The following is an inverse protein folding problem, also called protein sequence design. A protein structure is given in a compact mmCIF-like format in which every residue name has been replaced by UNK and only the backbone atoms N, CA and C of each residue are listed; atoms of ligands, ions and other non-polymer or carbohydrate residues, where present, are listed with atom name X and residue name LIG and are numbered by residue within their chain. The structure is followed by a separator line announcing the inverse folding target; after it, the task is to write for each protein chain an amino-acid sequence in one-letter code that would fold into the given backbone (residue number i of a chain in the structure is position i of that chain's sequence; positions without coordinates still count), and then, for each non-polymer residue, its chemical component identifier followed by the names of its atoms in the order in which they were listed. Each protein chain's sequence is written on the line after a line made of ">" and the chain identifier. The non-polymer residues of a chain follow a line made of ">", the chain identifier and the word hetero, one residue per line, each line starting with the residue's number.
data_IF_699030601084
#
_entry.id   IF_699030601084
#
_cell.length_a   1.000
_cell.length_b   1.000
_cell.length_c   1.000
_cell.angle_alpha   90.00
_cell.angle_beta   90.00
_cell.angle_gamma   90.00
#
_symmetry.space_group_name_H-M   'P 1'
#
loop_
_entity.id
_entity.type
_entity.pdbx_description
1 polymer ?
#
# COMPACT_ATOMS: atom_id res chain seq x y z
N UNK A 1 -10.56 0.43 -27.91
CA UNK A 1 -9.74 -0.55 -28.89
C UNK A 1 -8.79 -1.02 -28.19
N UNK A 2 -8.01 -1.00 -27.38
CA UNK A 2 -6.68 -1.46 -26.30
C UNK A 2 -7.23 -2.82 -26.39
N UNK A 3 -8.01 -3.08 -25.19
CA UNK A 3 -8.09 -4.29 -24.74
C UNK A 3 -8.83 -5.67 -26.02
N UNK A 4 -9.37 -5.10 -26.93
CA UNK A 4 -9.93 -5.96 -28.02
C UNK A 4 -8.66 -6.16 -29.03
N UNK A 5 -7.74 -5.66 -29.34
CA UNK A 5 -6.40 -6.02 -29.80
C UNK A 5 -5.78 -7.30 -29.79
N UNK A 6 -5.86 -7.65 -30.90
CA UNK A 6 -5.51 -9.90 -30.74
C UNK A 6 -3.75 -9.46 -30.38
N UNK A 7 -3.27 -8.41 -30.33
CA UNK A 7 -1.91 -7.91 -29.60
C UNK A 7 -1.91 -8.53 -28.44
N UNK A 8 -2.86 -8.19 -27.79
CA UNK A 8 -3.05 -7.71 -26.35
C UNK A 8 -3.67 -9.09 -25.54
N UNK A 9 -4.14 -10.14 -26.24
CA UNK A 9 -5.39 -10.88 -25.91
C UNK A 9 -4.61 -11.86 -24.81
N UNK A 10 -3.25 -12.33 -25.09
CA UNK A 10 -2.64 -12.76 -23.36
C UNK A 10 -2.54 -11.96 -22.56
N UNK A 11 -2.64 -10.76 -22.60
CA UNK A 11 -1.93 -9.79 -21.73
C UNK A 11 -3.09 -9.83 -20.31
N UNK A 12 -2.51 -9.85 -19.11
CA UNK A 12 -2.85 -10.04 -17.94
C UNK A 12 -3.89 -8.50 -17.79
N UNK A 13 -4.90 -8.55 -17.10
CA UNK A 13 -5.99 -7.46 -16.89
C UNK A 13 -5.92 -7.31 -15.48
N UNK A 14 -5.28 -6.32 -14.15
CA UNK A 14 -5.27 -6.17 -13.25
C UNK A 14 -6.55 -5.18 -13.02
N UNK A 15 -7.52 -5.37 -11.78
CA UNK A 15 -8.69 -4.77 -11.79
C UNK A 15 -8.47 -4.35 -10.00
N UNK A 16 -8.38 -3.10 -9.85
CA UNK A 16 -7.82 -2.48 -8.56
C UNK A 16 -8.98 -1.99 -7.89
N UNK A 17 -8.89 -2.33 -6.59
CA UNK A 17 -10.30 -1.93 -5.30
C UNK A 17 -11.08 -3.00 -4.96
N UNK A 18 -11.65 -2.43 -4.22
CA UNK A 18 -13.03 -3.39 -3.84
C UNK A 18 -14.56 -3.74 -5.05
N UNK A 19 -15.45 -4.57 -4.70
CA UNK A 19 -16.07 -4.64 -5.60
C UNK A 19 -17.18 -3.98 -5.97
N UNK A 20 -17.26 -3.28 -4.88
CA UNK A 20 -18.16 -1.95 -4.60
C UNK A 20 -18.00 -0.64 -6.25
N UNK A 21 -16.71 -0.48 -6.27
CA UNK A 21 -16.28 0.33 -6.79
C UNK A 21 -16.07 -0.28 -8.48
N UNK A 22 -15.28 -1.76 -8.47
CA UNK A 22 -16.06 -2.07 -9.85
C UNK A 22 -16.80 -3.74 -9.15
N UNK A 23 -17.51 -3.48 -10.23
CA UNK A 23 -18.45 -4.97 -9.73
C UNK A 23 -17.57 -6.35 -10.52
N UNK A 24 -17.76 -7.47 -9.98
CA UNK A 24 -17.64 -8.69 -10.83
C UNK A 24 -18.58 -8.73 -11.70
N UNK A 25 -19.67 -8.14 -12.36
CA UNK A 25 -20.48 -8.32 -14.00
C UNK A 25 -19.17 -7.20 -14.65
N UNK A 26 -18.24 -6.51 -14.54
CA UNK A 26 -17.36 -5.69 -15.52
C UNK A 26 -16.07 -6.77 -15.38
N UNK A 27 -15.97 -7.48 -14.24
CA UNK A 27 -14.53 -8.68 -14.28
C UNK A 27 -15.16 -9.94 -15.40
N UNK A 28 -16.75 -10.13 -15.67
CA UNK A 28 -17.13 -11.00 -16.34
C UNK A 28 -17.34 -10.47 -17.93
N UNK A 29 -17.08 -9.46 -17.60
CA UNK A 29 -16.81 -8.73 -19.44
C UNK A 29 -15.89 -8.27 -19.93
N UNK A 30 -15.06 -8.13 -19.13
CA UNK A 30 -13.19 -8.12 -19.70
C UNK A 30 -12.97 -9.35 -19.79
N UNK A 31 -13.42 -10.37 -19.08
CA UNK A 31 -12.80 -11.70 -19.19
C UNK A 31 -12.95 -12.45 -20.58
N UNK A 32 -14.34 -12.06 -21.14
CA UNK A 32 -14.44 -12.27 -22.72
C UNK A 32 -13.73 -11.46 -23.81
N UNK A 33 -12.76 -11.02 -23.35
CA UNK A 33 -11.44 -10.11 -24.38
C UNK A 33 -10.88 -11.63 -23.99
N UNK A 34 -10.95 -12.62 -23.65
CA UNK A 34 -9.59 -13.68 -23.94
C UNK A 34 -8.37 -13.47 -22.44
N UNK A 35 -8.35 -12.57 -22.03
CA UNK A 35 -6.73 -11.80 -21.38
C UNK A 35 -7.40 -12.86 -20.13
N UNK A 36 -6.45 -13.04 -18.99
CA UNK A 36 -6.76 -13.11 -17.90
C UNK A 36 -6.97 -12.00 -16.78
N UNK A 37 -8.15 -12.12 -15.96
CA UNK A 37 -8.65 -11.28 -14.98
C UNK A 37 -8.80 -11.26 -13.79
N UNK A 38 -7.59 -10.13 -13.07
CA UNK A 38 -7.05 -10.58 -11.79
C UNK A 38 -7.88 -9.59 -11.01
N UNK A 39 -8.61 -9.77 -9.71
CA UNK A 39 -8.79 -8.51 -8.91
C UNK A 39 -7.23 -8.27 -7.73
N UNK A 40 -6.76 -7.39 -7.83
CA UNK A 40 -5.81 -6.64 -6.82
C UNK A 40 -6.54 -5.77 -5.60
N UNK A 41 -7.11 -6.44 -4.53
CA UNK A 41 -7.59 -5.43 -3.88
C UNK A 41 -8.32 -6.08 -2.83
N UNK A 42 -9.32 -5.22 -1.26
CA UNK A 42 -9.77 -6.09 -0.17
C UNK A 42 -11.49 -6.02 -0.40
N UNK A 43 -12.00 -5.83 0.45
CA UNK A 43 -13.57 -6.07 0.55
C UNK A 43 -13.93 -4.37 0.74
N UNK A 44 -12.40 -3.43 1.32
CA UNK A 44 -12.59 -1.85 1.29
C UNK A 44 -11.47 -1.25 1.03
N UNK A 45 -11.48 0.02 0.54
CA UNK A 45 -10.22 0.60 0.27
C UNK A 45 -8.68 0.52 1.07
N UNK A 46 -9.09 0.19 2.33
CA UNK A 46 -8.03 0.28 3.05
C UNK A 46 -7.07 -1.08 2.88
N UNK A 47 -7.81 -2.20 3.10
CA UNK A 47 -7.46 -3.47 2.91
C UNK A 47 -6.74 -3.49 1.08
N UNK A 48 -7.74 -2.56 0.40
CA UNK A 48 -7.36 -2.65 -1.07
C UNK A 48 -5.84 -2.11 -1.55
N UNK A 49 -5.54 -1.39 -0.61
CA UNK A 49 -4.00 -0.29 -0.29
C UNK A 49 -3.28 -1.14 -0.21
N UNK A 50 -3.03 -1.78 0.92
CA UNK A 50 -2.57 -3.14 1.29
C UNK A 50 -2.15 -3.98 0.20
N UNK A 51 -3.35 -4.82 -0.37
CA UNK A 51 -3.02 -5.62 -0.95
C UNK A 51 -2.41 -5.16 -2.32
N UNK A 52 -2.64 -3.81 -2.76
CA UNK A 52 -1.91 -3.87 -4.32
C UNK A 52 -0.13 -2.93 -3.77
N UNK A 53 0.07 -2.66 -2.21
CA UNK A 53 1.24 -2.70 -2.19
C UNK A 53 1.79 -3.97 -2.11
N UNK A 54 1.60 -4.86 -1.16
CA UNK A 54 2.06 -6.33 -1.42
C UNK A 54 2.58 -7.10 -2.45
N UNK A 55 1.01 -6.81 -3.62
CA UNK A 55 0.96 -7.29 -4.78
C UNK A 55 2.58 -7.34 -5.94
N UNK A 56 2.78 -8.59 -6.20
CA UNK A 56 3.61 -8.63 -7.67
C UNK A 56 3.14 -10.12 -8.40
N UNK A 57 3.28 -9.18 -9.62
CA UNK A 57 2.83 -10.25 -10.99
C UNK A 57 3.79 -9.53 -12.09
N UNK A 58 4.90 -10.49 -12.36
CA UNK A 58 5.82 -9.95 -13.21
C UNK A 58 6.16 -8.73 -13.24
N UNK A 59 5.74 -7.34 -13.82
CA UNK A 59 6.33 -6.18 -13.76
C UNK A 59 5.53 -5.35 -13.41
N UNK A 60 4.18 -5.82 -12.88
CA UNK A 60 3.06 -5.41 -11.97
C UNK A 60 3.01 -5.20 -10.39
N UNK A 61 2.63 -4.38 -10.30
CA UNK A 61 2.53 -4.37 -8.60
C UNK A 61 3.59 -3.63 -7.88
N UNK A 62 3.97 -3.30 -6.39
CA UNK A 62 4.78 -2.66 -6.16
C UNK A 62 5.73 -3.62 -5.07
N UNK A 63 5.05 -5.15 -4.46
CA UNK A 63 5.73 -5.62 -4.17
C UNK A 63 7.06 -5.38 -2.97
N UNK A 64 6.51 -4.84 -2.03
CA UNK A 64 6.79 -4.21 -1.21
C UNK A 64 6.68 -5.29 0.36
N UNK A 65 7.22 -6.49 0.56
CA UNK A 65 6.95 -7.40 1.40
C UNK A 65 8.26 -7.76 2.20
N UNK A 66 9.23 -6.55 2.35
CA UNK A 66 10.41 -6.60 3.02
C UNK A 66 10.17 -4.73 3.53
N UNK A 67 11.61 -5.09 4.89
CA UNK A 67 11.47 -3.34 5.52
C UNK A 67 12.12 -2.17 4.60
N UNK A 68 12.03 -1.41 4.88
CA UNK A 68 12.86 -0.05 4.56
C UNK A 68 12.28 0.50 3.28
N UNK A 69 11.20 0.75 2.94
CA UNK A 69 10.34 1.42 2.01
C UNK A 69 9.37 2.81 2.40
N UNK A 70 9.49 3.62 1.35
CA UNK A 70 8.38 4.79 1.35
C UNK A 70 7.09 4.31 1.53
N UNK A 71 5.97 5.01 2.55
CA UNK A 71 4.52 4.69 2.66
C UNK A 71 4.16 6.44 2.57
N UNK A 72 2.96 6.45 2.17
CA UNK A 72 1.88 7.99 2.30
C UNK A 72 0.83 7.20 2.96
N UNK A 73 0.27 7.92 4.15
CA UNK A 73 -0.98 7.68 4.45
C UNK A 73 -1.96 8.85 4.02
N UNK A 74 -3.30 8.59 3.52
CA UNK A 74 -3.94 9.59 3.31
C UNK A 74 -5.65 9.09 3.78
N UNK A 75 -6.00 10.15 3.84
CA UNK A 75 -7.63 9.84 3.88
C UNK A 75 -8.62 9.22 2.32
N UNK A 76 -9.62 8.06 2.44
CA UNK A 76 -10.28 7.80 1.86
C UNK A 76 -11.76 8.36 1.34
N UNK A 77 -11.55 9.71 2.18
CA UNK A 77 -12.56 10.49 1.81
C UNK A 77 -11.93 11.91 1.39
N UNK A 78 -11.06 11.81 1.17
CA UNK A 78 -10.41 13.27 0.46
C UNK A 78 -9.50 12.79 -0.79
N UNK A 79 -9.80 12.20 -1.60
CA UNK A 79 -8.88 11.59 -2.41
C UNK A 79 -8.00 13.06 -3.32
N UNK A 80 -8.42 14.27 -3.58
CA UNK A 80 -8.02 15.06 -3.96
C UNK A 80 -6.90 15.37 -3.51
N UNK A 81 -6.65 15.13 -2.11
CA UNK A 81 -5.52 15.65 -1.14
C UNK A 81 -3.97 14.73 -1.78
N UNK A 82 -4.61 13.46 -1.58
CA UNK A 82 -3.50 12.64 -2.20
C UNK A 82 -2.82 13.28 -3.50
N UNK A 83 -3.66 13.88 -4.73
CA UNK A 83 -2.62 14.60 -5.71
C UNK A 83 -1.82 15.73 -5.70
N UNK A 84 -1.75 15.61 -4.18
CA UNK A 84 -0.71 16.73 -4.21
C UNK A 84 1.17 15.85 -3.08
N UNK A 85 0.26 15.04 -2.66
CA UNK A 85 1.47 13.64 -2.31
C UNK A 85 1.94 13.10 -3.61
N UNK A 86 1.66 13.35 -5.12
CA UNK A 86 2.13 12.63 -6.15
C UNK A 86 3.82 13.11 -6.51
N UNK A 87 4.00 14.38 -5.94
CA UNK A 87 5.26 14.98 -6.10
C UNK A 87 6.49 14.27 -4.92
N UNK A 88 5.91 13.65 -3.79
CA UNK A 88 6.86 12.61 -3.38
C UNK A 88 7.53 11.44 -4.10
N UNK A 89 6.84 11.35 -4.74
CA UNK A 89 7.73 10.16 -5.84
C UNK A 89 8.53 10.47 -6.96
N UNK A 90 8.95 11.82 -7.27
CA UNK A 90 10.03 12.60 -7.57
C UNK A 90 10.78 12.90 -7.13
N UNK A 91 11.34 12.31 -5.61
CA UNK A 91 12.49 12.01 -4.67
C UNK A 91 12.60 11.04 -4.40
N UNK A 92 12.93 9.88 -5.23
CA UNK A 92 13.13 8.80 -5.41
C UNK A 92 13.02 7.41 -4.24
N UNK A 93 11.96 7.68 -3.88
CA UNK A 93 11.70 7.37 -2.38
C UNK A 93 10.30 6.18 -3.21
N UNK A 94 9.79 6.63 -3.85
CA UNK A 94 8.62 6.15 -4.40
C UNK A 94 7.51 5.36 -3.68
N UNK A 95 6.85 6.52 -2.97
CA UNK A 95 6.42 5.58 -1.63
C UNK A 95 4.81 5.06 -1.90
N UNK A 96 4.82 3.97 -1.55
CA UNK A 96 3.36 3.62 -1.23
C UNK A 96 2.37 3.97 -0.51
N UNK A 97 1.16 4.48 -1.63
CA UNK A 97 -0.16 4.83 -0.89
C UNK A 97 -0.84 3.42 -0.50
N UNK A 98 -0.76 4.20 1.16
CA UNK A 98 -1.97 3.60 2.24
C UNK A 98 -2.95 4.32 2.79
N UNK A 99 -4.44 3.73 3.00
CA UNK A 99 -5.53 4.11 3.25
C UNK A 99 -6.10 4.64 4.52
N UNK A 100 -6.47 5.42 4.97
CA UNK A 100 -7.46 5.29 6.08
C UNK A 100 -8.72 6.17 5.96
N UNK A 101 -9.68 5.46 6.67
CA UNK A 101 -11.21 5.94 6.40
C UNK A 101 -11.49 6.41 8.40
N UNK A 102 -10.53 6.40 9.25
CA UNK A 102 -10.81 7.37 10.51
C UNK A 102 -9.78 8.32 10.18
N UNK A 103 -10.33 9.29 11.10
CA UNK A 103 -9.71 10.73 11.57
C UNK A 103 -8.39 9.64 13.11
N UNK A 104 -9.08 9.26 13.39
CA UNK A 104 -8.67 9.03 15.01
C UNK A 104 -7.98 7.51 15.14
N UNK A 105 -8.13 6.63 14.52
CA UNK A 105 -7.64 5.30 14.41
C UNK A 105 -6.84 4.89 13.21
N UNK A 106 -5.57 4.54 13.13
CA UNK A 106 -4.93 3.44 12.38
C UNK A 106 -5.99 2.05 11.97
N UNK A 107 -6.20 1.92 10.59
CA UNK A 107 -7.23 0.61 10.31
C UNK A 107 -5.99 -0.32 10.47
N UNK A 108 -6.58 -1.78 11.25
CA UNK A 108 -5.72 -2.54 11.66
C UNK A 108 -4.87 -2.98 10.87
N UNK A 109 -5.76 -3.33 9.37
CA UNK A 109 -4.91 -3.95 8.22
C UNK A 109 -3.55 -3.12 7.17
N UNK A 110 -3.56 -1.64 7.69
CA UNK A 110 -2.95 -0.94 7.94
C UNK A 110 -1.41 -0.97 8.60
N UNK A 111 -2.25 -1.17 10.06
CA UNK A 111 -1.03 -1.20 10.82
C UNK A 111 0.02 -2.96 11.12
N UNK A 112 -1.07 -3.27 11.10
CA UNK A 112 -0.03 -5.31 10.89
C UNK A 112 0.27 -5.28 9.79
N UNK A 113 -0.01 -4.37 8.31
CA UNK A 113 1.16 -4.07 7.20
C UNK A 113 2.58 -3.62 7.21
N UNK A 114 2.26 -2.74 7.86
CA UNK A 114 3.53 -1.90 8.79
C UNK A 114 4.13 -2.17 9.70
N UNK A 115 3.69 -3.45 10.73
CA UNK A 115 4.76 -4.49 11.11
C UNK A 115 5.15 -5.60 10.74
N UNK A 116 4.59 -6.05 9.61
CA UNK A 116 5.10 -7.14 9.12
C UNK A 116 6.21 -6.71 8.38
N UNK A 117 6.25 -5.14 8.27
CA UNK A 117 7.59 -4.92 7.48
C UNK A 117 8.38 -3.79 8.48
N UNK A 118 8.46 -4.01 9.19
CA UNK A 118 9.24 -2.99 10.34
C UNK A 118 10.56 -3.56 10.11
N UNK A 119 11.09 -2.35 9.82
CA UNK A 119 12.98 -2.44 9.79
C UNK A 119 13.16 -2.61 11.29
N UNK A 120 14.27 -4.34 11.14
CA UNK A 120 15.01 -4.65 12.78
C UNK A 120 16.23 -4.23 12.56
N UNK A 121 17.04 -3.78 14.10
CA UNK A 121 18.40 -3.53 14.15
C UNK A 121 19.26 -4.66 15.05
N UNK A 122 20.07 -4.97 15.18
CA UNK A 122 20.90 -5.86 15.86
C UNK A 122 21.81 -5.19 17.44
N UNK A 123 22.27 -4.80 16.70
CA UNK A 123 23.53 -3.52 17.69
C UNK A 123 23.64 -2.08 17.39
N UNK A 124 23.79 -1.98 16.11
CA UNK A 124 23.93 -0.34 16.03
C UNK A 124 22.64 0.02 14.90
N UNK A 125 22.07 1.06 15.27
CA UNK A 125 20.68 1.35 14.62
C UNK A 125 21.08 2.40 13.41
N UNK A 126 22.31 2.80 13.59
CA UNK A 126 22.70 3.86 12.49
C UNK A 126 22.93 3.47 11.20
N UNK A 127 22.80 2.14 11.11
CA UNK A 127 23.22 1.50 9.63
C UNK A 127 22.17 0.20 9.28
N UNK A 128 20.97 0.51 10.28
CA UNK A 128 19.89 -0.12 10.12
C UNK A 128 19.15 0.95 8.57
N UNK A 129 18.30 -0.03 7.91
CA UNK A 129 17.37 0.15 6.81
C UNK A 129 16.46 0.90 7.29
N UNK A 130 16.05 2.11 7.18
CA UNK A 130 14.63 2.91 7.55
C UNK A 130 13.71 2.90 6.82
N UNK A 131 12.62 2.79 6.75
CA UNK A 131 11.16 3.08 6.75
C UNK A 131 10.81 5.24 6.16
N UNK A 132 9.88 5.01 5.50
CA UNK A 132 9.82 6.32 5.57
C UNK A 132 8.27 6.81 5.54
N UNK A 133 7.87 7.60 6.16
CA UNK A 133 6.46 7.67 6.24
C UNK A 133 6.20 9.45 5.84
N UNK A 134 4.67 9.63 5.11
CA UNK A 134 4.52 11.21 4.83
C UNK A 134 2.69 10.46 5.34
N UNK A 135 2.04 11.72 6.15
CA UNK A 135 1.04 12.14 6.41
C UNK A 135 0.38 13.28 5.17
N UNK A 136 -0.60 12.71 4.87
CA UNK A 136 -1.47 13.91 3.82
C UNK A 136 -2.53 14.83 4.77
N UNK A 137 -2.16 16.18 5.34
CA UNK A 137 -3.44 16.34 6.10
C UNK A 137 -2.86 16.94 6.95
N UNK A 138 -3.55 17.77 8.15
CA UNK A 138 -2.97 18.30 8.96
C UNK A 138 -3.83 17.47 10.52
N UNK A 139 -3.85 18.04 11.85
CA UNK A 139 -4.66 17.15 12.83
C UNK A 139 -5.79 17.07 12.69
N UNK A 140 -6.40 18.01 12.37
CA UNK A 140 -8.00 17.75 12.01
C UNK A 140 -8.39 16.74 10.83
N UNK A 141 -7.22 16.23 10.61
CA UNK A 141 -7.44 14.91 9.01
C UNK A 141 -7.48 13.94 9.78
N UNK A 142 -6.53 13.80 10.12
CA UNK A 142 -5.82 12.57 10.71
C UNK A 142 -4.72 13.31 11.80
N UNK A 143 -5.35 12.65 12.95
CA UNK A 143 -5.70 13.28 14.54
C UNK A 143 -3.85 12.75 15.12
N UNK A 144 -3.38 13.18 16.04
CA UNK A 144 -2.05 13.40 16.50
C UNK A 144 -1.96 11.82 16.51
N UNK A 145 -2.67 11.29 17.47
CA UNK A 145 -2.99 9.79 18.10
C UNK A 145 -2.51 8.91 16.77
N UNK A 146 -3.36 9.26 15.69
CA UNK A 146 -3.21 8.33 14.51
C UNK A 146 -1.86 8.34 13.99
N UNK A 147 -1.60 9.78 13.68
CA UNK A 147 0.00 10.48 13.43
C UNK A 147 0.88 9.21 13.98
N UNK A 148 1.06 9.33 15.45
CA UNK A 148 2.28 8.63 16.08
C UNK A 148 1.91 6.94 16.12
N UNK A 149 0.62 6.68 15.53
CA UNK A 149 0.69 5.32 15.79
C UNK A 149 1.19 4.65 14.83
N UNK A 150 1.04 5.45 13.11
CA UNK A 150 1.77 5.44 11.68
C UNK A 150 2.98 5.39 12.03
N UNK A 151 3.74 6.35 12.33
CA UNK A 151 4.76 6.73 12.68
C UNK A 151 5.81 5.73 13.84
N UNK A 152 5.07 5.41 15.30
CA UNK A 152 5.90 4.09 15.58
C UNK A 152 5.63 2.71 14.91
N UNK A 153 4.86 2.18 13.94
CA UNK A 153 4.52 1.02 13.32
C UNK A 153 5.54 1.05 12.01
N UNK A 154 6.54 2.80 11.93
CA UNK A 154 7.46 2.56 10.57
C UNK A 154 8.94 2.76 11.71
N UNK A 155 8.67 3.22 12.59
CA UNK A 155 10.30 3.15 13.32
C UNK A 155 10.68 1.73 14.09
N UNK A 156 12.16 1.54 13.52
CA UNK A 156 13.32 0.69 14.26
C UNK A 156 12.91 -0.22 15.38
N UNK A 157 13.18 -1.25 14.80
CA UNK A 157 12.77 -2.15 16.01
C UNK A 157 14.01 -3.13 16.64
N UNK A 158 14.37 -3.25 18.27
CA UNK A 158 15.40 -4.22 18.47
C UNK A 158 15.61 -5.77 17.93
N UNK A 159 15.80 -6.16 17.02
CA UNK A 159 15.75 -7.65 17.07
C UNK A 159 16.91 -8.42 18.23
N UNK A 160 16.06 -8.96 19.48
CA UNK A 160 16.97 -9.54 19.88
C UNK A 160 17.20 -11.25 19.51
N UNK A 161 18.31 -11.90 18.95
CA UNK A 161 19.14 -13.03 18.40
C UNK A 161 18.62 -13.91 19.53
N UNK A 162 17.43 -14.65 20.00
CA UNK A 162 17.32 -15.61 21.05
C UNK A 162 18.62 -16.47 20.67
N UNK A 163 19.46 -16.44 21.95
CA UNK A 163 20.81 -17.14 22.14
C UNK A 163 20.04 -18.52 21.92
N UNK A 164 21.06 -19.57 20.82
CA UNK A 164 20.86 -20.53 20.43
C UNK A 164 22.01 -21.15 21.59
N UNK A 165 21.43 -21.62 22.85
CA UNK A 165 22.30 -22.38 23.98
C UNK A 165 22.48 -23.78 23.31
#
# INVERSE_FOLDING_TARGET
>A
DVIKDKANKDVPIFVLGPADAVSSNVLKQLDKAGSTVERVGGDDPETASVELVRFSSGSFGWNLNTPGHGYVLARTDRPMDVVAATALSTGGTWPALLLTDSSEKLPQVVEDYLLDVKPGYESDPTVAIYSHGWVIGDDSIISVDEQARFDDALELEIVETASSG
#
